data_IF_653683136578
#
_entry.id   IF_653683136578
#
_cell.length_a   1.000
_cell.length_b   1.000
_cell.length_c   1.000
_cell.angle_alpha   90.00
_cell.angle_beta   90.00
_cell.angle_gamma   90.00
#
_symmetry.space_group_name_H-M   'P 1'
#
loop_
_entity.id
_entity.type
_entity.pdbx_description
1 polymer ?
#
# COMPACT_ATOMS: atom_id res chain seq x y z
N UNK A 1 79.63 -23.95 -58.07
CA UNK A 1 79.68 -21.94 -57.65
C UNK A 1 78.30 -21.50 -57.92
N UNK A 2 77.18 -21.69 -59.16
CA UNK A 2 75.86 -21.15 -59.13
C UNK A 2 75.49 -22.06 -58.56
N UNK A 3 75.42 -23.30 -57.89
CA UNK A 3 74.22 -24.12 -57.45
C UNK A 3 74.34 -24.25 -55.85
N UNK A 4 75.83 -23.65 -55.40
CA UNK A 4 75.81 -23.69 -54.08
C UNK A 4 74.94 -22.56 -53.53
N UNK A 5 75.15 -21.47 -54.52
CA UNK A 5 74.30 -20.43 -54.13
C UNK A 5 72.94 -20.54 -54.26
N UNK A 6 72.24 -20.88 -55.12
CA UNK A 6 71.08 -21.39 -55.06
C UNK A 6 70.05 -21.80 -54.08
N UNK A 7 71.17 -23.01 -53.37
CA UNK A 7 70.85 -23.91 -52.21
C UNK A 7 70.70 -22.92 -50.85
N UNK A 8 72.14 -22.31 -50.91
CA UNK A 8 72.00 -21.34 -49.64
C UNK A 8 70.71 -20.11 -49.36
N UNK A 9 70.18 -19.89 -51.06
CA UNK A 9 68.92 -19.02 -50.99
C UNK A 9 67.94 -19.68 -50.39
N UNK A 10 67.59 -20.82 -50.85
CA UNK A 10 66.70 -22.12 -50.70
C UNK A 10 66.59 -22.14 -48.36
N UNK A 11 67.70 -21.79 -48.59
CA UNK A 11 67.60 -22.11 -46.78
C UNK A 11 67.32 -20.93 -46.06
N UNK A 12 68.16 -19.69 -46.30
CA UNK A 12 67.51 -18.53 -46.19
C UNK A 12 66.42 -18.13 -46.39
N UNK A 13 65.85 -18.73 -47.22
CA UNK A 13 63.97 -18.53 -47.51
C UNK A 13 63.41 -19.39 -46.25
N UNK A 14 63.62 -20.71 -46.45
CA UNK A 14 63.16 -21.65 -45.39
C UNK A 14 63.35 -21.21 -44.01
N UNK A 15 64.55 -21.07 -43.62
CA UNK A 15 64.60 -20.20 -42.20
C UNK A 15 64.34 -19.03 -42.02
N UNK A 16 63.73 -18.17 -42.85
CA UNK A 16 62.90 -16.53 -42.35
C UNK A 16 61.34 -17.36 -42.69
N UNK A 17 61.16 -18.31 -43.20
CA UNK A 17 59.96 -18.84 -43.04
C UNK A 17 59.39 -19.45 -41.92
N UNK A 18 60.31 -20.13 -41.68
CA UNK A 18 60.18 -20.72 -40.20
C UNK A 18 60.04 -19.91 -38.93
N UNK A 19 61.00 -18.84 -39.18
CA UNK A 19 61.06 -17.48 -38.06
C UNK A 19 59.76 -16.82 -38.16
N UNK A 20 59.10 -16.50 -39.46
CA UNK A 20 58.36 -15.54 -39.57
C UNK A 20 57.11 -16.59 -38.85
N UNK A 21 57.07 -17.62 -38.89
CA UNK A 21 55.78 -18.51 -37.94
C UNK A 21 55.75 -18.27 -36.80
N UNK A 22 57.31 -18.82 -35.96
CA UNK A 22 57.77 -18.93 -34.61
C UNK A 22 57.43 -17.60 -34.45
N UNK A 23 57.41 -16.44 -34.70
CA UNK A 23 57.42 -14.89 -34.31
C UNK A 23 55.33 -14.83 -34.26
N UNK A 24 54.54 -15.15 -34.96
CA UNK A 24 53.32 -15.32 -35.41
C UNK A 24 52.81 -16.34 -34.38
N UNK A 25 53.21 -17.10 -34.14
CA UNK A 25 52.97 -18.00 -32.91
C UNK A 25 53.09 -17.36 -31.69
N UNK A 26 54.30 -17.06 -31.60
CA UNK A 26 54.38 -16.56 -29.93
C UNK A 26 53.47 -15.13 -30.03
N UNK A 27 53.73 -14.45 -31.05
CA UNK A 27 52.85 -13.19 -30.81
C UNK A 27 51.57 -13.66 -30.50
N UNK A 28 50.54 -14.32 -31.22
CA UNK A 28 49.27 -14.86 -30.44
C UNK A 28 49.03 -15.94 -29.43
N UNK A 29 50.09 -16.62 -28.83
CA UNK A 29 50.06 -16.64 -27.57
C UNK A 29 50.48 -15.61 -26.69
N UNK A 30 50.71 -14.68 -26.66
CA UNK A 30 51.15 -13.17 -26.07
C UNK A 30 49.56 -12.66 -25.54
N UNK A 31 49.25 -12.56 -27.08
CA UNK A 31 47.76 -11.96 -27.00
C UNK A 31 46.75 -12.53 -26.70
N UNK A 32 46.70 -13.72 -26.35
CA UNK A 32 45.71 -15.02 -25.65
C UNK A 32 45.76 -15.42 -24.28
N UNK A 33 47.35 -14.65 -23.61
CA UNK A 33 47.58 -14.56 -22.48
C UNK A 33 46.73 -13.07 -21.60
N UNK A 34 47.63 -12.16 -22.42
CA UNK A 34 46.89 -10.40 -21.84
C UNK A 34 45.57 -10.36 -21.97
N UNK A 35 44.76 -11.18 -23.24
CA UNK A 35 43.33 -11.71 -23.16
C UNK A 35 42.94 -11.60 -22.07
N UNK A 36 43.47 -12.69 -21.76
CA UNK A 36 42.44 -13.45 -20.35
C UNK A 36 43.15 -12.68 -19.19
N UNK A 37 44.18 -12.18 -18.89
CA UNK A 37 44.35 -11.30 -18.02
C UNK A 37 43.29 -10.40 -17.42
N UNK A 38 43.65 -9.19 -18.79
CA UNK A 38 42.03 -8.12 -19.00
C UNK A 38 41.01 -8.66 -18.03
N UNK A 39 40.20 -9.55 -18.91
CA UNK A 39 39.15 -10.25 -18.56
C UNK A 39 39.00 -10.41 -16.89
N UNK A 40 39.90 -11.19 -16.53
CA UNK A 40 39.65 -11.07 -14.90
C UNK A 40 39.91 -10.51 -14.01
N UNK A 41 40.53 -9.60 -14.32
CA UNK A 41 40.81 -7.95 -13.88
C UNK A 41 39.60 -7.26 -14.23
N UNK A 42 38.61 -6.85 -15.47
CA UNK A 42 36.97 -6.47 -15.73
C UNK A 42 36.34 -7.19 -14.38
N UNK A 43 36.32 -8.54 -14.47
CA UNK A 43 35.26 -9.22 -13.74
C UNK A 43 35.24 -9.16 -11.89
N UNK A 44 36.72 -9.03 -11.59
CA UNK A 44 36.71 -8.59 -10.20
C UNK A 44 36.47 -7.15 -10.06
N UNK A 45 36.42 -6.14 -10.52
CA UNK A 45 36.26 -4.64 -10.83
C UNK A 45 34.82 -4.92 -10.20
N UNK A 46 33.94 -5.23 -11.19
CA UNK A 46 32.11 -5.68 -11.75
C UNK A 46 31.98 -6.06 -10.02
N UNK A 47 32.35 -7.10 -9.90
CA UNK A 47 32.12 -8.26 -8.14
C UNK A 47 32.33 -6.85 -7.33
N UNK A 48 33.99 -6.26 -7.36
CA UNK A 48 33.55 -4.95 -5.99
C UNK A 48 32.65 -4.24 -6.18
N UNK A 49 32.59 -4.06 -7.11
CA UNK A 49 31.56 -2.44 -7.36
C UNK A 49 29.69 -2.91 -6.85
N UNK A 50 29.09 -4.20 -7.13
CA UNK A 50 28.42 -4.86 -7.16
C UNK A 50 28.59 -5.22 -5.56
N UNK A 51 29.50 -5.22 -5.05
CA UNK A 51 29.41 -5.64 -3.43
C UNK A 51 29.37 -4.21 -2.41
N UNK A 52 29.99 -3.02 -3.00
CA UNK A 52 30.08 -2.18 -2.49
C UNK A 52 28.46 -1.06 -2.71
N UNK A 53 27.84 -1.73 -3.81
CA UNK A 53 26.49 -1.32 -4.22
C UNK A 53 25.50 -1.13 -3.19
N UNK A 54 25.68 -2.67 -2.96
CA UNK A 54 24.29 -3.27 -1.85
C UNK A 54 24.92 -2.90 -0.75
N UNK A 55 26.00 -3.08 -0.40
CA UNK A 55 26.41 -2.42 0.95
C UNK A 55 25.86 -1.00 1.51
N UNK A 56 26.18 -0.35 0.31
CA UNK A 56 25.91 1.24 0.24
C UNK A 56 24.34 1.02 0.20
N UNK A 57 23.42 0.75 -0.12
CA UNK A 57 22.07 1.03 -0.76
C UNK A 57 21.77 0.27 0.81
N UNK A 58 22.12 -0.84 1.83
CA UNK A 58 21.95 -1.27 2.82
C UNK A 58 21.93 0.25 4.00
N UNK A 59 22.88 0.94 3.96
CA UNK A 59 23.58 1.25 5.25
C UNK A 59 22.45 2.37 4.63
N UNK A 60 22.76 3.17 3.49
CA UNK A 60 21.05 4.53 3.22
C UNK A 60 20.21 4.32 3.74
N UNK A 61 19.31 2.58 3.75
CA UNK A 61 17.72 1.91 4.18
C UNK A 61 17.71 2.36 5.40
N UNK A 62 18.85 2.29 6.41
CA UNK A 62 18.93 2.02 7.77
C UNK A 62 18.85 3.82 8.20
N UNK A 63 19.33 4.48 7.63
CA UNK A 63 20.02 5.75 7.52
C UNK A 63 18.45 6.12 6.91
N UNK A 64 17.62 6.29 6.16
CA UNK A 64 16.63 6.50 6.02
C UNK A 64 15.51 6.43 6.91
N UNK A 65 15.71 5.02 7.43
CA UNK A 65 14.92 4.36 8.32
C UNK A 65 14.86 5.21 9.96
N UNK A 66 16.28 5.04 10.17
CA UNK A 66 16.47 6.34 11.57
C UNK A 66 15.58 7.65 11.39
N UNK A 67 16.36 8.47 10.46
CA UNK A 67 15.16 9.66 10.19
C UNK A 67 13.99 9.48 9.93
N UNK A 68 13.20 8.56 9.62
CA UNK A 68 12.01 8.72 9.59
C UNK A 68 11.10 8.32 11.01
N UNK A 69 11.94 7.57 11.83
CA UNK A 69 11.79 7.54 13.57
C UNK A 69 11.90 8.32 14.46
N UNK A 70 13.04 8.87 13.80
CA UNK A 70 13.25 10.21 14.73
C UNK A 70 12.49 11.72 14.31
N UNK A 71 11.59 11.65 13.01
CA UNK A 71 10.42 12.58 12.36
C UNK A 71 9.60 12.20 13.25
N UNK A 72 8.82 10.89 13.07
CA UNK A 72 7.90 10.71 14.17
C UNK A 72 7.37 10.59 15.59
N UNK A 73 8.72 10.52 16.16
CA UNK A 73 8.81 10.71 17.89
C UNK A 73 9.29 12.23 17.75
N UNK A 74 9.43 12.76 17.21
CA UNK A 74 9.99 14.54 16.93
C UNK A 74 8.31 15.21 17.51
N UNK A 75 7.49 14.29 16.27
CA UNK A 75 6.16 14.88 16.09
C UNK A 75 5.53 14.89 17.43
N UNK A 76 5.52 13.37 18.29
CA UNK A 76 4.73 13.21 18.93
C UNK A 76 5.17 14.29 20.25
N UNK A 77 6.59 14.41 20.24
CA UNK A 77 6.89 14.87 21.37
C UNK A 77 6.05 16.93 21.22
N UNK A 78 6.33 17.36 20.21
CA UNK A 78 5.96 18.60 19.84
C UNK A 78 4.78 18.90 19.89
N UNK A 79 3.63 17.56 19.13
CA UNK A 79 2.12 17.32 20.32
C UNK A 79 2.19 17.67 21.58
N UNK A 80 2.86 16.64 22.63
CA UNK A 80 2.75 16.90 24.25
C UNK A 80 2.96 18.47 23.92
N UNK A 81 3.96 18.90 24.09
CA UNK A 81 4.79 20.31 24.52
C UNK A 81 3.30 21.42 24.52
N UNK A 82 3.25 21.40 22.87
CA UNK A 82 1.75 22.39 22.63
C UNK A 82 0.01 21.94 23.78
N UNK A 83 0.28 20.85 23.62
CA UNK A 83 -0.76 20.49 24.88
C UNK A 83 -0.70 21.03 26.15
N UNK A 84 0.70 20.76 26.17
CA UNK A 84 1.01 21.44 27.90
C UNK A 84 0.75 23.10 27.82
N UNK A 85 1.62 23.44 26.84
CA UNK A 85 1.00 25.00 26.49
C UNK A 85 -0.21 25.21 26.35
N UNK A 86 -1.11 24.74 25.79
CA UNK A 86 -2.50 24.97 25.55
C UNK A 86 -3.39 24.66 27.12
N UNK A 87 -2.86 23.86 27.68
CA UNK A 87 -3.42 23.66 28.97
C UNK A 87 -3.34 24.97 29.59
N UNK A 88 -2.00 25.21 30.29
CA UNK A 88 -1.33 26.24 30.60
C UNK A 88 -2.14 27.40 30.54
N UNK A 89 -2.44 27.77 29.12
CA UNK A 89 -3.27 29.23 28.94
C UNK A 89 -4.62 29.35 29.27
N UNK A 90 -5.22 28.07 28.71
CA UNK A 90 -6.69 28.08 29.17
C UNK A 90 -7.06 27.77 30.91
N UNK A 91 -5.88 27.66 31.47
CA UNK A 91 -5.71 27.23 33.16
C UNK A 91 -6.26 28.11 33.82
N UNK A 92 -6.07 29.59 33.31
CA UNK A 92 -5.86 30.63 34.23
C UNK A 92 -6.98 32.19 33.99
N UNK A 93 -8.24 31.35 33.59
CA UNK A 93 -9.04 32.58 32.78
C UNK A 93 -10.38 32.46 33.07
N UNK A 94 -11.00 31.17 34.04
CA UNK A 94 -12.20 30.75 34.11
C UNK A 94 -11.92 30.61 35.58
N UNK A 95 -12.63 31.89 36.69
CA UNK A 95 -13.39 31.44 37.50
C UNK A 95 -15.10 32.13 37.43
N UNK A 96 -16.23 31.72 37.45
CA UNK A 96 -17.25 31.49 36.75
C UNK A 96 -17.06 31.14 35.38
N UNK A 97 -18.17 29.68 35.61
CA UNK A 97 -19.37 29.65 34.81
C UNK A 97 -19.23 27.95 35.60
N UNK A 98 -20.31 27.36 36.34
CA UNK A 98 -20.58 25.57 36.13
C UNK A 98 -21.21 25.48 35.13
N UNK A 99 -20.47 24.62 34.54
CA UNK A 99 -21.34 23.29 33.89
C UNK A 99 -20.01 22.27 33.42
N UNK A 100 -20.28 21.11 33.88
CA UNK A 100 -19.28 20.17 33.73
C UNK A 100 -19.39 19.51 32.43
N UNK A 101 -18.04 20.11 32.16
CA UNK A 101 -17.20 18.79 31.24
C UNK A 101 -16.14 18.51 31.64
N UNK A 102 -15.90 17.05 31.69
CA UNK A 102 -14.87 15.99 32.83
C UNK A 102 -13.90 16.37 31.72
N UNK A 103 -12.81 16.50 30.93
CA UNK A 103 -11.85 15.96 30.44
C UNK A 103 -11.58 14.89 30.69
N UNK A 104 -12.07 13.48 30.65
CA UNK A 104 -11.39 12.03 30.85
C UNK A 104 -11.08 11.69 29.56
N UNK A 105 -9.87 11.78 28.94
CA UNK A 105 -9.44 11.07 27.81
C UNK A 105 -9.66 9.84 27.84
N UNK A 106 -10.65 9.08 27.87
CA UNK A 106 -10.88 7.68 28.18
C UNK A 106 -10.33 7.60 26.76
N UNK A 107 -9.63 6.50 26.87
CA UNK A 107 -9.22 5.15 25.64
C UNK A 107 -10.89 4.85 25.16
N UNK A 108 -11.30 5.27 24.42
CA UNK A 108 -12.99 4.79 24.18
C UNK A 108 -12.42 3.09 23.76
N UNK A 109 -12.42 2.34 24.62
CA UNK A 109 -12.49 1.05 24.37
C UNK A 109 -13.18 0.51 23.50
N UNK A 110 -13.24 0.03 22.25
CA UNK A 110 -14.35 -0.24 20.65
C UNK A 110 -14.47 -1.57 21.14
N UNK A 111 -15.86 -2.02 20.93
CA UNK A 111 -16.21 -3.36 20.95
C UNK A 111 -15.51 -4.06 19.39
N UNK A 112 -15.79 -5.28 19.29
CA UNK A 112 -14.91 -6.01 17.79
C UNK A 112 -15.84 -5.05 16.72
N UNK A 113 -17.11 -4.82 16.77
CA UNK A 113 -17.50 -4.53 15.55
C UNK A 113 -17.16 -3.26 15.33
N UNK A 114 -17.07 -2.29 16.41
CA UNK A 114 -16.98 -0.98 16.08
C UNK A 114 -15.49 -1.21 15.51
N UNK A 115 -14.43 -1.70 15.88
CA UNK A 115 -13.30 -2.02 15.51
C UNK A 115 -13.50 -2.39 13.83
N UNK A 116 -14.08 -3.36 13.60
CA UNK A 116 -14.40 -3.31 12.33
C UNK A 116 -14.99 -2.35 11.86
N UNK A 117 -15.49 -1.31 11.80
CA UNK A 117 -16.39 -0.57 11.07
C UNK A 117 -14.98 0.76 11.11
N UNK A 118 -14.26 0.74 12.05
CA UNK A 118 -13.30 2.10 12.48
C UNK A 118 -12.36 1.54 11.17
N UNK A 119 -11.85 -0.05 11.39
CA UNK A 119 -10.89 -0.56 10.09
C UNK A 119 -11.43 -0.08 8.57
N UNK A 120 -13.00 -0.09 8.54
CA UNK A 120 -13.19 0.24 7.23
C UNK A 120 -13.48 1.56 6.75
N UNK A 121 -13.90 2.65 7.67
CA UNK A 121 -13.61 3.81 7.71
C UNK A 121 -12.31 5.07 7.40
N UNK A 122 -11.05 4.39 8.36
CA UNK A 122 -9.54 4.27 7.88
C UNK A 122 -9.23 4.09 6.88
N UNK A 123 -9.57 2.93 6.08
CA UNK A 123 -9.34 2.39 4.30
C UNK A 123 -9.86 3.14 3.59
N UNK A 124 -11.35 3.76 3.76
CA UNK A 124 -11.94 4.64 3.14
C UNK A 124 -11.43 6.30 2.93
N UNK A 125 -10.60 6.77 3.91
CA UNK A 125 -10.18 8.03 4.11
C UNK A 125 -8.62 7.92 3.61
N UNK A 126 -8.03 7.00 3.38
CA UNK A 126 -6.98 6.76 2.73
C UNK A 126 -6.89 6.48 1.41
N UNK A 127 -8.28 6.07 0.89
CA UNK A 127 -8.80 6.09 -0.61
C UNK A 127 -8.96 7.70 -1.08
N UNK A 128 -9.63 8.16 -0.23
CA UNK A 128 -9.92 9.48 -0.43
C UNK A 128 -9.07 10.57 -0.59
N UNK A 129 -7.79 10.54 0.30
CA UNK A 129 -6.83 11.25 0.06
C UNK A 129 -5.97 10.80 -1.30
N UNK A 130 -6.54 10.07 -2.01
CA UNK A 130 -6.16 9.99 -3.65
C UNK A 130 -6.70 9.75 -4.77
N UNK A 131 -8.37 10.03 -4.20
CA UNK A 131 -9.38 9.78 -4.87
C UNK A 131 -10.35 10.47 -3.90
N UNK A 132 -10.67 11.84 -4.69
CA UNK A 132 -11.37 12.49 -4.04
C UNK A 132 -13.00 12.76 -3.84
N UNK A 133 -13.52 11.91 -5.53
CA UNK A 133 -14.54 11.61 -5.63
C UNK A 133 -15.23 10.29 -5.50
N UNK A 134 -14.14 9.99 -4.21
CA UNK A 134 -15.40 8.81 -3.19
C UNK A 134 -16.55 9.54 -2.63
N UNK A 135 -16.31 10.93 -2.47
CA UNK A 135 -17.67 11.69 -1.70
C UNK A 135 -18.74 12.11 -2.23
N UNK A 136 -18.49 11.50 -3.93
CA UNK A 136 -19.37 11.84 -4.84
C UNK A 136 -20.79 10.99 -3.80
N UNK A 137 -22.20 11.90 -4.96
CA UNK A 137 -23.24 11.25 -4.29
C UNK A 137 -23.14 9.66 -4.93
N UNK A 138 -22.91 9.59 -6.59
CA UNK A 138 -22.97 8.43 -7.12
C UNK A 138 -22.46 7.22 -6.38
N UNK A 139 -20.75 7.73 -5.94
CA UNK A 139 -19.90 6.76 -5.41
C UNK A 139 -20.55 6.16 -4.02
N UNK A 140 -21.03 6.99 -3.00
CA UNK A 140 -21.47 6.76 -1.55
C UNK A 140 -23.02 6.20 -2.19
N UNK A 141 -23.94 6.33 -2.92
CA UNK A 141 -24.83 5.34 -3.35
C UNK A 141 -24.83 4.06 -3.66
N UNK A 142 -23.44 3.93 -4.54
CA UNK A 142 -23.09 2.63 -4.71
C UNK A 142 -22.34 1.22 -3.48
N UNK A 143 -21.76 2.51 -3.30
CA UNK A 143 -21.11 1.75 -1.53
C UNK A 143 -21.80 1.74 -0.56
N UNK A 144 -23.11 1.95 -0.53
CA UNK A 144 -24.11 1.62 0.34
C UNK A 144 -25.21 0.83 0.18
N UNK A 145 -25.28 0.83 -1.35
CA UNK A 145 -26.16 -0.57 -1.91
C UNK A 145 -25.13 -1.65 -2.28
N UNK A 146 -23.85 -1.48 -1.55
CA UNK A 146 -22.81 -2.93 -1.55
C UNK A 146 -22.60 -3.02 -0.38
N UNK A 147 -22.47 -2.51 1.05
CA UNK A 147 -23.13 -2.77 2.72
C UNK A 147 -24.56 -3.55 2.19
N UNK A 148 -26.12 -2.62 2.00
CA UNK A 148 -27.29 -3.24 2.41
C UNK A 148 -27.20 -4.43 1.39
N UNK A 149 -26.59 -4.77 0.67
CA UNK A 149 -26.77 -6.15 -0.22
C UNK A 149 -26.19 -7.07 0.30
N UNK A 150 -24.70 -6.88 0.69
CA UNK A 150 -23.86 -7.62 1.05
C UNK A 150 -23.79 -7.93 2.78
N UNK A 151 -24.07 -7.11 3.40
CA UNK A 151 -24.11 -7.13 4.84
C UNK A 151 -25.42 -7.16 5.49
N UNK A 152 -26.28 -6.41 5.11
CA UNK A 152 -27.48 -5.59 6.16
C UNK A 152 -28.85 -6.62 5.88
N UNK A 153 -29.27 -6.83 4.66
CA UNK A 153 -29.88 -8.18 3.72
C UNK A 153 -29.49 -9.08 3.95
N UNK A 154 -27.81 -9.45 3.54
CA UNK A 154 -27.42 -11.23 3.28
C UNK A 154 -28.15 -11.44 2.48
N UNK A 155 -27.76 -11.06 1.16
CA UNK A 155 -28.41 -11.60 -0.22
C UNK A 155 -27.53 -12.26 -0.61
N UNK A 156 -28.15 -13.50 -0.95
CA UNK A 156 -27.41 -14.89 -0.75
C UNK A 156 -26.60 -14.99 -2.33
N UNK A 157 -25.34 -15.16 -2.62
CA UNK A 157 -24.36 -14.87 -3.71
C UNK A 157 -24.43 -13.74 -4.22
N UNK A 158 -24.73 -12.74 -3.21
CA UNK A 158 -24.53 -11.63 -3.83
C UNK A 158 -23.07 -10.84 -4.15
N UNK A 159 -22.34 -10.42 -5.53
CA UNK A 159 -21.20 -10.47 -5.56
C UNK A 159 -21.07 -8.93 -5.85
N UNK A 160 -19.53 -8.02 -5.07
CA UNK A 160 -19.88 -6.98 -5.22
C UNK A 160 -19.29 -6.50 -6.62
N UNK A 161 -19.82 -5.29 -7.01
CA UNK A 161 -19.70 -4.48 -8.19
C UNK A 161 -18.19 -4.05 -8.34
N UNK A 162 -17.76 -4.22 -9.59
CA UNK A 162 -16.33 -4.16 -10.18
C UNK A 162 -15.81 -2.58 -10.20
N UNK A 163 -17.26 -1.42 -9.80
CA UNK A 163 -17.06 -0.08 -10.14
C UNK A 163 -18.28 0.51 -8.95
N UNK A 164 -17.66 1.98 -8.11
CA UNK A 164 -18.35 2.34 -7.51
C UNK A 164 -18.23 3.90 -7.76
N UNK A 165 -18.00 4.48 -9.50
CA UNK A 165 -18.41 5.35 -9.27
C UNK A 165 -17.44 6.43 -9.81
N UNK A 166 -15.89 5.75 -9.24
CA UNK A 166 -14.64 6.51 -9.07
C UNK A 166 -14.12 6.58 -10.56
N UNK A 167 -13.49 7.46 -10.87
CA UNK A 167 -12.74 7.39 -12.02
C UNK A 167 -11.47 6.62 -12.57
N UNK A 168 -11.11 6.31 -11.66
CA UNK A 168 -9.65 5.60 -11.73
C UNK A 168 -10.22 4.17 -11.54
N UNK A 169 -9.32 3.18 -12.24
CA UNK A 169 -9.86 1.67 -11.96
C UNK A 169 -9.35 1.53 -10.07
N UNK A 170 -8.31 1.74 -9.72
CA UNK A 170 -7.47 1.66 -9.14
C UNK A 170 -8.42 2.26 -7.47
N UNK A 171 -8.70 3.08 -7.51
CA UNK A 171 -9.79 3.53 -6.78
C UNK A 171 -11.24 3.08 -6.24
N UNK A 172 -11.64 1.90 -7.76
CA UNK A 172 -12.69 1.47 -7.31
C UNK A 172 -12.10 -0.21 -6.94
N UNK A 173 -11.11 -0.36 -7.22
CA UNK A 173 -10.83 -2.03 -6.58
C UNK A 173 -10.37 -1.57 -5.36
N UNK A 174 -9.51 -0.39 -4.88
CA UNK A 174 -9.37 -0.16 -3.56
C UNK A 174 -10.81 -0.27 -2.56
N UNK A 175 -12.05 0.32 -2.99
CA UNK A 175 -13.00 0.54 -2.49
C UNK A 175 -13.51 -0.91 -2.08
N UNK A 176 -13.91 -1.64 -3.25
CA UNK A 176 -14.22 -2.70 -3.93
C UNK A 176 -13.65 -3.91 -2.53
N UNK A 177 -12.14 -3.86 -2.52
CA UNK A 177 -11.00 -4.30 -1.27
C UNK A 177 -11.90 -4.38 0.00
N UNK A 178 -11.73 -3.28 0.45
CA UNK A 178 -12.41 -2.35 1.57
C UNK A 178 -13.20 -2.98 2.05
N UNK A 179 -14.53 -2.57 1.69
CA UNK A 179 -15.76 -3.15 1.54
C UNK A 179 -16.22 -4.62 1.89
N UNK A 180 -15.40 -5.29 0.85
CA UNK A 180 -15.26 -6.85 0.57
C UNK A 180 -14.72 -7.70 2.11
N UNK A 181 -13.93 -6.76 2.78
CA UNK A 181 -13.14 -6.92 3.68
C UNK A 181 -13.79 -6.76 5.23
N UNK A 182 -14.59 -5.33 5.39
CA UNK A 182 -15.81 -5.59 5.63
C UNK A 182 -17.16 -6.36 6.21
N UNK A 183 -17.64 -6.68 5.34
CA UNK A 183 -18.25 -7.62 4.75
C UNK A 183 -18.24 -9.08 5.51
N UNK A 184 -17.19 -9.44 4.70
CA UNK A 184 -16.64 -10.64 5.13
C UNK A 184 -16.49 -10.98 6.93
N UNK A 185 -16.22 -9.84 7.52
CA UNK A 185 -15.81 -9.97 9.12
C UNK A 185 -17.13 -9.58 9.40
N UNK A 186 -18.18 -8.86 9.13
CA UNK A 186 -18.90 -8.13 9.71
C UNK A 186 -20.48 -9.72 9.65
N UNK A 187 -20.58 -10.20 8.99
CA UNK A 187 -21.14 -11.19 8.40
C UNK A 187 -20.83 -12.26 9.71
N UNK A 188 -19.71 -12.41 9.70
CA UNK A 188 -19.61 -13.82 11.16
C UNK A 188 -19.52 -12.85 12.46
N UNK A 189 -18.93 -11.47 12.67
CA UNK A 189 -19.41 -10.93 14.19
C UNK A 189 -21.21 -10.98 14.37
N UNK A 190 -21.94 -10.97 13.63
CA UNK A 190 -23.25 -10.16 13.28
C UNK A 190 -24.19 -11.72 13.04
N UNK A 191 -23.62 -12.82 13.31
CA UNK A 191 -24.08 -14.33 13.16
C UNK A 191 -25.71 -14.10 13.96
N UNK A 192 -26.88 -14.40 13.16
CA UNK A 192 -28.00 -14.36 14.22
C UNK A 192 -28.42 -13.14 14.42
N UNK A 193 -27.94 -12.01 13.73
CA UNK A 193 -28.61 -10.39 14.15
C UNK A 193 -29.27 -10.35 12.73
N UNK A 194 -30.43 -10.00 12.88
CA UNK A 194 -31.60 -9.50 11.86
C UNK A 194 -30.93 -8.37 11.17
N UNK A 195 -31.74 -7.66 10.04
CA UNK A 195 -31.23 -6.40 9.15
C UNK A 195 -31.11 -5.24 9.58
N UNK A 196 -32.30 -4.78 11.17
CA UNK A 196 -31.77 -3.85 11.89
C UNK A 196 -31.12 -3.60 12.79
N UNK A 197 -30.34 -4.98 13.40
CA UNK A 197 -29.11 -5.09 14.27
C UNK A 197 -28.16 -4.76 13.31
N UNK A 198 -28.29 -5.36 12.35
CA UNK A 198 -27.00 -5.10 11.69
C UNK A 198 -27.07 -3.50 10.73
N UNK A 199 -27.92 -2.88 10.61
CA UNK A 199 -27.81 -1.70 10.38
C UNK A 199 -27.78 -0.53 11.45
N UNK A 200 -27.77 -0.96 12.67
CA UNK A 200 -27.90 -0.22 14.05
C UNK A 200 -25.85 -0.50 13.76
N UNK A 201 -25.41 -1.17 13.95
CA UNK A 201 -24.18 -1.91 14.00
C UNK A 201 -23.54 -1.13 13.07
N UNK A 202 -23.87 -1.03 11.76
CA UNK A 202 -23.06 -0.61 10.61
C UNK A 202 -23.06 0.77 10.82
N UNK A 203 -24.18 1.86 11.46
CA UNK A 203 -24.21 3.04 11.77
C UNK A 203 -24.21 3.65 13.20
N UNK A 204 -23.25 2.70 14.09
CA UNK A 204 -22.67 3.30 15.35
C UNK A 204 -21.68 4.13 15.49
N UNK A 205 -21.32 5.11 16.34
CA UNK A 205 -20.93 5.92 16.91
C UNK A 205 -19.08 6.19 16.74
N UNK A 206 -18.73 5.28 15.48
CA UNK A 206 -17.24 4.99 14.89
C UNK A 206 -16.64 6.30 14.29
N UNK A 207 -15.93 6.78 14.53
CA UNK A 207 -14.92 7.78 13.72
C UNK A 207 -13.64 6.90 13.39
N UNK A 208 -13.10 7.82 11.75
CA UNK A 208 -11.63 7.17 12.16
C UNK A 208 -10.38 8.52 12.27
N UNK A 209 -9.41 7.78 12.04
CA UNK A 209 -8.42 8.94 12.75
C UNK A 209 -8.33 9.95 12.43
N UNK A 210 -9.14 10.78 11.01
CA UNK A 210 -9.18 12.18 10.96
C UNK A 210 -10.47 12.93 11.68
N UNK A 211 -11.08 11.66 12.58
CA UNK A 211 -12.16 12.93 12.65
C UNK A 211 -14.02 12.36 11.97
N UNK A 212 -13.81 11.93 11.03
CA UNK A 212 -14.64 11.48 10.30
C UNK A 212 -15.74 10.31 10.46
N UNK A 213 -17.15 10.32 10.17
CA UNK A 213 -18.02 9.23 10.69
C UNK A 213 -18.54 8.83 9.55
N UNK A 214 -19.46 7.51 9.70
CA UNK A 214 -19.78 7.07 8.95
C UNK A 214 -20.92 7.64 7.54
N UNK A 215 -21.37 8.12 8.28
CA UNK A 215 -22.40 10.00 7.66
C UNK A 215 -21.22 10.34 6.29
N UNK A 216 -20.40 10.33 6.43
CA UNK A 216 -19.62 11.20 5.79
C UNK A 216 -19.47 10.40 4.04
N UNK A 217 -19.39 8.78 4.58
CA UNK A 217 -19.47 8.00 3.42
C UNK A 217 -20.12 7.06 2.76
N UNK A 218 -21.33 7.24 3.47
CA UNK A 218 -22.67 6.75 3.38
C UNK A 218 -23.34 6.98 3.60
N UNK A 219 -23.61 8.25 3.94
CA UNK A 219 -24.90 9.09 4.49
C UNK A 219 -25.92 8.27 5.95
N UNK A 220 -26.50 8.59 6.52
CA UNK A 220 -27.61 8.41 7.35
C UNK A 220 -28.86 7.72 6.82
N UNK A 221 -29.12 6.42 7.39
CA UNK A 221 -30.38 6.58 7.70
C UNK A 221 -30.97 5.89 8.41
N UNK A 222 -32.49 6.09 8.66
CA UNK A 222 -33.75 5.95 9.12
C UNK A 222 -34.04 4.36 9.72
N UNK A 223 -33.59 3.90 10.61
CA UNK A 223 -34.60 1.98 10.58
C UNK A 223 -35.64 1.84 10.46
N UNK A 224 -36.66 3.06 10.37
CA UNK A 224 -37.85 2.65 10.22
C UNK A 224 -37.88 2.92 8.39
N UNK A 225 -36.96 3.86 7.65
CA UNK A 225 -37.61 3.79 6.36
C UNK A 225 -36.66 2.13 6.14
N UNK A 226 -35.43 1.38 6.43
CA UNK A 226 -35.96 -0.35 6.30
C UNK A 226 -36.82 -0.47 6.61
N UNK A 227 -37.37 -0.88 7.72
CA UNK A 227 -38.33 -1.73 7.60
C UNK A 227 -39.68 -1.35 6.24
N UNK A 228 -40.11 -0.21 6.03
CA UNK A 228 -40.92 -0.01 4.62
C UNK A 228 -40.21 -0.57 3.47
N UNK A 229 -38.62 -0.41 3.46
CA UNK A 229 -37.45 -0.74 1.84
C UNK A 229 -38.41 -2.93 2.45
N UNK A 230 -38.10 -3.36 3.48
CA UNK A 230 -37.79 -4.80 3.53
C UNK A 230 -39.62 -4.65 3.37
N UNK A 231 -40.69 -4.42 3.43
CA UNK A 231 -42.03 -3.86 3.36
C UNK A 231 -42.30 -4.53 2.17
N UNK A 232 -41.74 -3.64 1.56
CA UNK A 232 -41.68 -3.34 -0.16
C UNK A 232 -41.26 -4.88 -1.03
N UNK A 233 -40.05 -5.29 -0.02
CA UNK A 233 -39.69 -6.35 -1.28
C UNK A 233 -40.10 -7.85 -0.89
N UNK A 234 -40.90 -8.04 0.19
CA UNK A 234 -41.61 -8.90 0.55
C UNK A 234 -43.21 -9.15 0.24
N UNK A 235 -43.58 -7.33 -0.65
CA UNK A 235 -44.49 -7.43 -1.27
C UNK A 235 -44.74 -7.88 -2.95
N UNK A 236 -43.42 -7.54 -3.40
CA UNK A 236 -43.41 -7.87 -4.47
C UNK A 236 -42.81 -9.80 -5.31
N UNK A 237 -42.46 -10.24 -4.01
CA UNK A 237 -42.04 -11.57 -4.38
C UNK A 237 -43.63 -12.22 -4.28
N UNK A 238 -44.62 -11.87 -3.40
CA UNK A 238 -45.78 -12.22 -3.27
C UNK A 238 -46.79 -12.00 -4.66
N UNK A 239 -46.39 -11.15 -5.36
CA UNK A 239 -46.95 -10.67 -6.80
C UNK A 239 -46.78 -11.43 -8.45
N UNK A 240 -45.52 -12.53 -8.14
CA UNK A 240 -44.89 -13.30 -8.86
C UNK A 240 -44.83 -15.11 -8.83
N UNK A 241 -45.42 -15.13 -8.02
CA UNK A 241 -45.55 -16.46 -7.75
C UNK A 241 -47.28 -17.08 -8.11
#
# INVERSE_FOLDING_TARGET
MSEDIEDTRKRTKEALANLDAMVKKNLIEAEGKIKQGMVKTIIWIVVTVGIYFIWGTTWFFWLFFAFNVMGVVGLIFAKIILLKAYKKMHSNNNSIHDEHEEDNSIEVEYTEEQKVLQKLLNRLAEVAKKHEEIYDIGCREQMSQAVYNGFIFEREAYVLPNAFGLFGASGNEAVKKALNNYIMKMLFVAKGKSAVERLEMFQDRVYNEDGESIDEFFGWVDVKDLEEVRKREDRSHVLVS
#
